data_IF_000962575500
#
_entry.id   IF_000962575500
#
_cell.length_a   1.000
_cell.length_b   1.000
_cell.length_c   1.000
_cell.angle_alpha   90.00
_cell.angle_beta   90.00
_cell.angle_gamma   90.00
#
_symmetry.space_group_name_H-M   'P 1'
#
loop_
_entity.id
_entity.type
_entity.pdbx_description
1 polymer ?
#
# COMPACT_ATOMS: atom_id res chain seq x y z
N UNK A 1 -89.37 -50.10 -71.57
CA UNK A 1 -89.70 -49.45 -70.46
C UNK A 1 -88.94 -48.59 -69.39
N UNK A 2 -89.52 -47.79 -69.06
CA UNK A 2 -89.20 -46.96 -67.81
C UNK A 2 -88.00 -46.41 -67.55
N UNK A 3 -87.97 -45.22 -67.55
CA UNK A 3 -87.27 -43.68 -67.44
C UNK A 3 -86.26 -43.92 -65.88
N UNK A 4 -85.46 -42.64 -66.11
CA UNK A 4 -85.23 -41.97 -64.54
C UNK A 4 -83.51 -41.91 -64.12
N UNK A 5 -82.56 -40.98 -63.40
CA UNK A 5 -82.67 -39.70 -63.61
C UNK A 5 -81.62 -39.13 -62.40
N UNK A 6 -81.25 -37.78 -62.96
CA UNK A 6 -80.48 -37.08 -61.95
C UNK A 6 -78.94 -37.20 -61.17
N UNK A 7 -78.17 -36.46 -60.47
CA UNK A 7 -77.77 -35.37 -60.49
C UNK A 7 -76.44 -35.43 -60.50
N UNK A 8 -75.66 -33.88 -60.02
CA UNK A 8 -74.66 -33.44 -60.08
C UNK A 8 -74.08 -33.46 -58.44
N UNK A 9 -72.61 -33.48 -58.45
CA UNK A 9 -71.80 -32.42 -57.38
C UNK A 9 -70.64 -32.67 -57.68
N UNK A 10 -70.18 -31.07 -58.12
CA UNK A 10 -69.34 -29.71 -57.63
C UNK A 10 -67.90 -30.69 -57.07
N UNK A 11 -66.64 -29.88 -57.79
CA UNK A 11 -65.78 -29.96 -56.97
C UNK A 11 -64.62 -28.93 -56.40
N UNK A 12 -64.13 -28.60 -55.61
CA UNK A 12 -63.63 -27.83 -54.92
C UNK A 12 -62.37 -26.86 -55.38
N UNK A 13 -62.61 -25.35 -55.49
CA UNK A 13 -61.17 -25.03 -55.65
C UNK A 13 -60.04 -25.13 -54.90
N UNK A 14 -59.08 -25.03 -55.60
CA UNK A 14 -57.31 -24.75 -55.02
C UNK A 14 -56.53 -23.29 -54.70
N UNK A 15 -56.81 -22.44 -54.04
CA UNK A 15 -56.50 -21.31 -54.05
C UNK A 15 -54.77 -21.52 -53.44
N UNK A 16 -54.22 -20.82 -54.86
CA UNK A 16 -52.70 -20.28 -54.88
C UNK A 16 -52.20 -19.87 -54.33
N UNK A 17 -51.45 -19.97 -52.95
CA UNK A 17 -50.94 -18.99 -52.23
C UNK A 17 -49.86 -18.28 -52.32
N UNK A 18 -49.95 -16.78 -52.46
CA UNK A 18 -48.70 -16.15 -52.60
C UNK A 18 -47.85 -16.13 -51.21
N UNK A 19 -46.62 -16.76 -51.46
CA UNK A 19 -45.44 -16.65 -50.45
C UNK A 19 -44.99 -15.07 -50.29
N UNK A 20 -45.00 -14.12 -49.12
CA UNK A 20 -44.47 -12.88 -49.32
C UNK A 20 -43.68 -13.25 -47.99
N UNK A 21 -42.53 -13.34 -48.31
CA UNK A 21 -41.51 -13.27 -48.13
C UNK A 21 -40.65 -11.95 -47.10
N UNK A 22 -40.73 -11.87 -46.13
CA UNK A 22 -40.46 -10.91 -45.28
C UNK A 22 -38.60 -11.25 -45.20
N UNK A 23 -38.09 -10.32 -45.71
CA UNK A 23 -36.49 -10.04 -45.71
C UNK A 23 -36.79 -9.62 -43.94
N UNK A 24 -35.51 -10.23 -43.02
CA UNK A 24 -34.97 -10.07 -42.08
C UNK A 24 -33.72 -9.33 -42.81
N UNK A 25 -33.32 -7.99 -42.60
CA UNK A 25 -32.01 -7.56 -42.65
C UNK A 25 -30.85 -7.74 -41.07
N UNK A 26 -30.27 -8.42 -41.16
CA UNK A 26 -29.31 -8.70 -40.24
C UNK A 26 -28.40 -7.41 -40.54
N UNK A 27 -28.27 -6.53 -39.49
CA UNK A 27 -27.27 -5.79 -39.29
C UNK A 27 -26.04 -6.63 -38.42
N UNK A 28 -24.90 -6.41 -39.17
CA UNK A 28 -23.46 -6.81 -38.44
C UNK A 28 -23.46 -5.81 -37.59
N UNK A 29 -23.55 -5.31 -36.09
CA UNK A 29 -22.84 -4.76 -35.64
C UNK A 29 -20.95 -5.59 -35.00
N UNK A 30 -20.13 -4.83 -36.10
CA UNK A 30 -19.12 -4.96 -35.75
C UNK A 30 -18.41 -4.30 -34.57
N UNK A 31 -18.18 -5.48 -33.02
CA UNK A 31 -17.67 -4.58 -31.94
C UNK A 31 -16.33 -4.43 -32.29
N UNK A 32 -15.63 -3.44 -31.92
CA UNK A 32 -14.51 -2.52 -31.60
C UNK A 32 -14.12 -3.29 -30.50
N UNK A 33 -13.39 -4.63 -30.40
CA UNK A 33 -12.29 -4.37 -29.31
C UNK A 33 -11.37 -3.31 -28.61
N UNK A 34 -11.81 -2.70 -27.96
CA UNK A 34 -10.84 -1.86 -27.42
C UNK A 34 -10.18 -2.46 -26.03
N UNK A 35 -8.91 -2.64 -26.45
CA UNK A 35 -8.17 -2.99 -25.87
C UNK A 35 -7.59 -2.39 -24.48
N UNK A 36 -7.91 -2.29 -23.37
CA UNK A 36 -7.97 -1.14 -22.52
C UNK A 36 -6.51 -1.63 -21.81
N UNK A 37 -5.59 -1.32 -22.13
CA UNK A 37 -4.10 -1.53 -21.52
C UNK A 37 -4.32 -1.01 -19.63
N UNK A 38 -4.29 -1.69 -18.80
CA UNK A 38 -4.38 -1.93 -17.52
C UNK A 38 -2.86 -0.59 -17.11
N UNK A 39 -2.72 0.84 -17.33
CA UNK A 39 -1.38 1.25 -17.03
C UNK A 39 -2.16 0.89 -15.21
N UNK A 40 -1.44 -0.06 -14.90
CA UNK A 40 -0.93 -0.47 -13.59
C UNK A 40 -0.03 1.23 -13.34
N UNK A 41 -0.04 1.79 -12.75
CA UNK A 41 1.07 2.67 -11.81
C UNK A 41 2.57 2.15 -12.21
N UNK A 42 3.42 1.90 -12.95
CA UNK A 42 4.38 1.37 -12.99
C UNK A 42 5.51 1.95 -11.61
N UNK A 43 4.74 2.06 -10.91
CA UNK A 43 5.10 2.63 -9.34
C UNK A 43 5.69 1.18 -8.10
N UNK A 44 6.15 0.31 -8.20
CA UNK A 44 6.11 -0.63 -7.56
C UNK A 44 5.75 -0.05 -6.30
N UNK A 45 4.15 -0.87 -5.54
CA UNK A 45 3.88 -0.65 -4.00
C UNK A 45 5.09 -1.73 -3.63
N UNK A 46 5.82 -0.57 -2.51
CA UNK A 46 6.09 -1.79 -1.38
C UNK A 46 5.00 -3.31 -1.18
N UNK A 47 4.91 -4.33 -0.98
CA UNK A 47 4.67 -5.67 -0.42
C UNK A 47 4.04 -4.89 0.97
N UNK A 48 3.43 -5.01 2.01
CA UNK A 48 2.84 -4.88 3.12
C UNK A 48 3.70 -5.49 4.22
N UNK A 49 4.14 -4.78 5.22
CA UNK A 49 5.51 -5.17 6.26
C UNK A 49 4.37 -6.35 6.58
N UNK A 50 5.11 -7.46 6.78
CA UNK A 50 5.03 -9.27 7.12
C UNK A 50 5.80 -9.40 8.28
N UNK A 51 7.25 -10.28 7.78
CA UNK A 51 7.89 -10.72 8.94
C UNK A 51 8.75 -9.62 9.59
N UNK A 52 8.31 -9.84 10.98
CA UNK A 52 9.34 -9.26 12.19
C UNK A 52 10.59 -9.25 12.46
N UNK A 53 11.71 -8.56 12.57
CA UNK A 53 13.05 -8.82 12.48
C UNK A 53 13.33 -8.19 14.04
N UNK A 54 12.70 -7.14 14.21
CA UNK A 54 13.07 -6.21 15.39
C UNK A 54 11.87 -5.59 16.05
N UNK A 55 11.96 -6.22 17.25
CA UNK A 55 10.97 -5.02 18.35
C UNK A 55 11.82 -4.92 19.50
N UNK A 56 11.51 -3.47 19.64
CA UNK A 56 12.47 -2.92 20.68
C UNK A 56 11.49 -2.65 21.84
N UNK A 57 12.26 -2.59 23.10
CA UNK A 57 11.47 -2.09 24.61
C UNK A 57 10.94 -1.02 24.30
N UNK A 58 9.67 -0.70 25.29
CA UNK A 58 9.13 0.29 25.44
C UNK A 58 10.21 1.53 26.04
N UNK A 59 9.89 2.50 25.34
CA UNK A 59 10.70 3.83 25.93
C UNK A 59 9.66 4.80 26.18
N UNK A 60 9.96 5.67 27.31
CA UNK A 60 8.78 6.94 27.46
C UNK A 60 9.22 8.29 26.91
N UNK A 61 7.99 8.19 26.48
CA UNK A 61 7.97 9.60 25.54
C UNK A 61 8.33 10.90 26.18
N UNK A 62 8.90 11.81 25.78
CA UNK A 62 8.93 13.42 25.95
C UNK A 62 7.85 14.32 24.86
N UNK A 63 7.42 15.06 26.10
CA UNK A 63 6.77 16.38 25.43
C UNK A 63 7.68 17.28 24.39
N UNK A 64 6.87 17.89 23.11
CA UNK A 64 7.84 18.52 22.13
C UNK A 64 8.29 17.51 21.17
N UNK A 65 9.44 18.10 20.62
CA UNK A 65 10.17 17.39 19.44
C UNK A 65 10.95 16.72 20.04
N UNK A 66 11.38 15.11 19.45
CA UNK A 66 12.50 14.84 20.21
C UNK A 66 13.14 13.35 19.39
N UNK A 67 14.18 13.20 19.09
CA UNK A 67 15.29 12.45 18.40
C UNK A 67 15.21 11.45 19.05
N UNK A 68 14.57 9.73 18.11
CA UNK A 68 15.35 8.84 19.18
C UNK A 68 16.30 8.09 18.47
N UNK A 69 17.55 7.33 19.29
CA UNK A 69 18.12 6.81 18.52
C UNK A 69 18.38 5.40 18.99
N UNK A 70 18.37 3.99 18.54
CA UNK A 70 18.26 3.21 18.35
C UNK A 70 19.48 2.49 18.09
N UNK A 71 20.36 2.15 18.55
CA UNK A 71 21.84 1.70 18.39
C UNK A 71 21.82 0.13 18.58
N UNK A 72 22.81 -0.72 18.09
CA UNK A 72 23.53 -1.99 18.21
C UNK A 72 22.21 -2.97 17.79
N UNK A 73 21.50 -2.72 16.78
CA UNK A 73 20.63 -3.27 16.73
C UNK A 73 20.76 -4.90 16.09
N UNK A 74 22.08 -4.75 15.74
CA UNK A 74 22.83 -6.46 15.02
C UNK A 74 21.85 -7.58 14.13
N UNK A 75 20.78 -6.59 13.07
CA UNK A 75 19.76 -7.14 12.35
C UNK A 75 20.47 -7.88 11.03
N UNK A 76 20.69 -9.43 10.96
CA UNK A 76 20.82 -9.63 9.54
C UNK A 76 19.91 -9.62 8.80
N UNK A 77 20.35 -8.78 7.49
CA UNK A 77 19.48 -9.15 6.15
C UNK A 77 19.21 -10.57 5.44
N UNK A 78 18.55 -10.55 4.72
CA UNK A 78 18.47 -11.48 3.99
C UNK A 78 19.13 -10.91 2.83
N UNK A 79 19.86 -11.89 1.59
CA UNK A 79 20.55 -11.32 0.77
C UNK A 79 19.47 -10.87 -0.29
N UNK A 80 19.87 -10.06 -0.87
CA UNK A 80 18.51 -9.38 -1.60
C UNK A 80 17.85 -8.59 -1.23
N UNK A 81 17.61 -8.29 0.12
CA UNK A 81 16.32 -7.26 0.79
C UNK A 81 16.66 -5.33 0.50
N UNK A 82 16.64 -5.44 -0.23
CA UNK A 82 15.86 -3.97 -0.92
C UNK A 82 15.97 -2.65 0.04
N UNK A 83 14.60 -3.21 0.43
CA UNK A 83 13.60 -2.63 1.62
C UNK A 83 13.20 -3.00 2.70
N UNK A 84 12.74 -1.96 3.42
CA UNK A 84 12.37 -2.60 4.93
C UNK A 84 11.09 -1.49 5.39
N UNK A 85 10.63 -2.02 6.12
CA UNK A 85 9.84 -0.88 7.01
C UNK A 85 9.94 -0.47 8.28
N UNK A 86 9.97 0.55 8.93
CA UNK A 86 10.53 1.29 10.37
C UNK A 86 9.16 1.06 10.63
N UNK A 87 8.56 0.89 12.26
CA UNK A 87 7.42 1.77 12.55
C UNK A 87 7.63 1.86 13.53
N UNK A 88 6.73 2.71 14.37
CA UNK A 88 6.34 3.22 15.84
C UNK A 88 4.78 3.27 15.99
N UNK A 89 5.32 2.46 17.21
CA UNK A 89 3.76 2.51 18.09
C UNK A 89 3.59 3.73 19.47
N UNK A 90 2.88 4.73 19.36
CA UNK A 90 2.54 5.30 20.80
C UNK A 90 1.44 4.86 21.70
N UNK A 91 1.92 4.06 22.61
CA UNK A 91 1.09 3.31 23.72
C UNK A 91 1.23 4.39 24.93
N UNK A 92 -0.52 4.63 25.64
CA UNK A 92 -0.93 4.91 26.48
C UNK A 92 -1.08 6.49 26.57
N UNK A 93 -1.12 6.95 25.45
CA UNK A 93 -1.40 8.38 25.30
C UNK A 93 -2.27 9.40 25.83
N UNK A 94 -2.98 8.61 26.58
CA UNK A 94 -4.46 8.50 27.47
C UNK A 94 -5.06 9.91 26.29
N UNK A 95 -5.08 11.55 26.50
CA UNK A 95 -5.83 12.36 25.86
C UNK A 95 -4.48 12.89 25.00
N UNK A 96 -3.52 12.91 25.17
CA UNK A 96 -2.37 13.26 24.71
C UNK A 96 -2.51 12.89 23.19
N UNK A 97 -1.32 13.15 22.48
CA UNK A 97 -0.86 13.22 21.02
C UNK A 97 0.18 12.84 20.44
N UNK A 98 1.12 11.89 19.94
CA UNK A 98 2.42 12.17 18.75
C UNK A 98 2.32 11.23 18.15
N UNK A 99 3.27 11.60 17.10
CA UNK A 99 3.51 11.59 15.64
C UNK A 99 4.60 11.86 15.17
N UNK A 100 4.58 10.99 13.87
CA UNK A 100 6.22 11.49 13.20
C UNK A 100 6.14 12.83 12.41
N UNK A 101 7.24 13.27 12.24
CA UNK A 101 7.71 14.61 11.71
C UNK A 101 7.66 14.07 9.92
N UNK A 102 7.37 14.86 9.08
CA UNK A 102 7.00 14.56 7.63
C UNK A 102 8.47 15.39 7.00
N UNK A 103 9.35 14.43 5.87
CA UNK A 103 10.66 14.69 5.48
C UNK A 103 10.64 14.49 3.99
N UNK A 104 10.90 15.73 3.10
CA UNK A 104 10.59 14.93 1.64
C UNK A 104 11.64 15.96 0.43
N UNK A 105 12.26 15.30 -0.20
CA UNK A 105 12.31 13.66 -0.72
C UNK A 105 13.77 13.49 0.03
N UNK A 106 14.30 12.39 0.36
CA UNK A 106 15.09 11.47 0.89
C UNK A 106 16.34 11.75 0.22
N UNK A 107 17.71 11.84 0.95
CA UNK A 107 19.09 12.25 0.36
C UNK A 107 19.65 11.46 0.24
N UNK A 108 19.69 10.26 0.66
CA UNK A 108 20.25 8.89 0.36
C UNK A 108 19.00 7.46 0.62
N UNK A 109 19.44 6.48 -0.42
CA UNK A 109 18.27 5.78 -0.40
C UNK A 109 17.10 6.46 -1.13
N UNK A 110 15.72 5.32 -0.84
CA UNK A 110 14.66 6.25 -1.23
C UNK A 110 13.51 5.56 -0.64
N UNK A 111 12.16 6.20 -0.80
CA UNK A 111 11.05 6.10 -0.05
C UNK A 111 9.81 5.75 -0.81
N UNK A 112 8.58 5.35 -0.75
CA UNK A 112 7.49 5.23 -1.77
C UNK A 112 7.01 6.59 -1.51
N UNK A 113 7.05 7.54 -1.32
CA UNK A 113 6.35 8.90 -1.13
C UNK A 113 4.33 8.40 -0.93
N UNK A 114 4.44 7.20 0.27
CA UNK A 114 3.41 6.74 1.45
C UNK A 114 3.67 6.07 2.58
N UNK A 115 3.33 5.91 3.57
CA UNK A 115 3.26 5.48 4.75
C UNK A 115 2.30 4.44 5.14
N UNK A 116 2.84 3.81 5.77
CA UNK A 116 1.86 2.44 7.18
C UNK A 116 1.41 2.94 7.90
N UNK A 117 -0.36 3.07 8.40
CA UNK A 117 -0.96 2.92 9.43
C UNK A 117 -1.66 1.46 9.80
N UNK A 118 -1.37 0.77 10.79
CA UNK A 118 -1.99 -0.42 11.17
C UNK A 118 -3.75 0.07 11.66
N UNK A 119 -4.42 -0.35 10.75
CA UNK A 119 -5.44 -0.09 11.17
C UNK A 119 -6.65 -1.68 11.64
N UNK A 120 -7.10 -1.98 12.94
CA UNK A 120 -7.64 -3.06 13.10
C UNK A 120 -6.64 -4.01 12.71
N UNK A 121 -5.41 -4.05 13.21
CA UNK A 121 -4.33 -4.89 12.67
C UNK A 121 -3.85 -5.50 11.28
N UNK A 122 -4.65 -4.65 10.31
CA UNK A 122 -4.23 -4.48 9.04
C UNK A 122 -2.97 -3.44 8.99
N UNK A 123 -2.70 -3.73 7.93
CA UNK A 123 -1.56 -2.75 7.14
C UNK A 123 -2.48 -1.69 6.19
N UNK A 124 -2.95 -0.65 6.19
CA UNK A 124 -3.15 0.01 5.66
C UNK A 124 -2.51 1.38 4.80
N UNK A 125 -2.13 1.42 3.35
CA UNK A 125 -1.37 2.28 2.65
C UNK A 125 -2.22 4.13 2.97
N UNK A 126 -0.93 5.01 3.62
CA UNK A 126 -1.28 6.02 3.42
C UNK A 126 -0.58 7.20 2.79
N UNK A 127 -1.04 8.55 2.56
CA UNK A 127 -0.20 9.58 2.28
C UNK A 127 -0.80 10.71 2.78
N UNK A 128 0.20 11.76 2.36
CA UNK A 128 -0.13 13.52 2.46
C UNK A 128 0.17 14.33 1.24
N UNK A 129 -0.66 14.60 1.40
CA UNK A 129 -0.34 16.02 0.02
C UNK A 129 0.93 16.94 0.46
N UNK A 130 1.83 16.29 -0.67
CA UNK A 130 3.42 17.22 -1.18
C UNK A 130 4.51 16.77 -0.05
N UNK A 131 3.77 15.25 -0.30
CA UNK A 131 5.60 14.66 0.25
C UNK A 131 4.77 13.51 1.57
N UNK A 132 5.38 12.24 1.80
CA UNK A 132 4.63 11.64 2.63
C UNK A 132 5.48 10.75 3.53
N UNK A 133 7.23 10.87 3.26
CA UNK A 133 8.08 10.20 3.88
C UNK A 133 8.15 10.53 5.40
N UNK A 134 8.44 9.78 6.47
CA UNK A 134 9.18 9.87 7.79
C UNK A 134 10.47 10.54 7.59
N UNK A 135 10.44 11.28 8.63
CA UNK A 135 12.14 11.98 9.35
C UNK A 135 12.67 10.94 10.25
N UNK A 136 13.47 9.85 8.84
CA UNK A 136 14.56 8.89 10.07
C UNK A 136 15.74 8.52 8.80
N UNK A 137 16.66 8.08 9.56
CA UNK A 137 18.00 7.64 9.22
C UNK A 137 18.15 6.31 9.78
N UNK A 138 18.92 5.70 8.38
CA UNK A 138 19.01 4.25 8.76
C UNK A 138 20.55 3.89 8.94
N UNK A 139 21.51 3.25 9.71
CA UNK A 139 22.58 2.62 9.51
C UNK A 139 22.54 1.04 9.12
N UNK A 140 23.61 0.57 8.26
CA UNK A 140 23.93 -0.87 8.41
C UNK A 140 25.17 -0.98 7.56
N UNK A 141 25.45 -2.42 7.70
CA UNK A 141 27.10 -2.97 7.24
C UNK A 141 26.32 -3.24 6.14
N UNK A 142 27.15 -2.56 4.47
CA UNK A 142 27.00 -3.09 2.83
C UNK A 142 27.72 -4.41 3.43
N UNK A 143 26.65 -5.41 2.01
CA UNK A 143 27.52 -6.27 1.70
C UNK A 143 28.70 -6.83 1.61
N UNK A 144 29.41 -7.99 2.23
CA UNK A 144 30.54 -7.99 1.94
C UNK A 144 31.90 -6.88 2.74
N UNK A 145 31.41 -6.04 3.50
CA UNK A 145 32.22 -5.13 4.38
C UNK A 145 32.06 -5.31 5.47
N UNK A 146 32.54 -4.54 6.24
CA UNK A 146 32.76 -4.82 7.90
C UNK A 146 32.46 -3.37 9.11
N UNK A 147 32.45 -2.53 7.90
CA UNK A 147 31.85 -0.74 8.72
C UNK A 147 30.86 -0.74 8.06
N UNK A 148 30.19 -0.04 9.37
CA UNK A 148 28.55 0.51 9.14
C UNK A 148 28.96 1.97 8.41
N UNK A 149 27.96 1.93 7.82
CA UNK A 149 27.38 3.13 7.13
C UNK A 149 25.90 3.92 7.47
N UNK A 150 25.71 5.55 7.50
CA UNK A 150 24.39 5.51 6.97
C UNK A 150 23.69 5.18 5.18
N UNK A 151 22.68 4.30 5.58
CA UNK A 151 22.31 4.14 4.20
C UNK A 151 20.67 4.46 3.74
N UNK A 152 20.43 4.88 4.62
CA UNK A 152 19.37 5.91 4.49
C UNK A 152 18.90 6.90 5.11
N UNK A 153 18.44 8.19 4.43
CA UNK A 153 18.80 9.45 5.30
C UNK A 153 17.24 10.04 4.58
N UNK A 154 16.71 10.70 5.82
CA UNK A 154 15.56 11.76 5.05
C UNK A 154 15.46 12.44 6.05
N UNK A 155 16.33 13.35 6.99
CA UNK A 155 16.64 13.84 7.77
C UNK A 155 16.88 15.60 7.61
N UNK A 156 16.90 16.07 6.46
CA UNK A 156 17.73 17.26 5.67
C UNK A 156 16.39 17.82 5.15
N UNK A 157 15.29 17.68 4.69
CA UNK A 157 14.66 18.74 4.02
C UNK A 157 13.05 18.71 4.64
N UNK A 158 12.71 19.35 5.95
CA UNK A 158 11.77 19.11 6.51
C UNK A 158 10.74 19.44 5.36
N UNK A 159 9.81 19.04 5.81
CA UNK A 159 8.14 19.50 5.08
C UNK A 159 7.37 20.95 6.38
N UNK A 160 7.84 20.81 7.45
CA UNK A 160 7.36 21.51 8.91
C UNK A 160 5.34 20.83 9.18
N UNK A 161 5.87 19.48 8.70
CA UNK A 161 4.43 18.57 8.95
C UNK A 161 4.41 17.83 10.08
N UNK A 162 3.37 17.01 10.44
CA UNK A 162 3.34 16.36 11.51
C UNK A 162 2.38 15.21 10.66
N UNK A 163 2.45 13.70 11.01
CA UNK A 163 1.26 13.12 11.13
C UNK A 163 0.85 12.37 12.61
N UNK A 164 -0.19 12.77 13.25
CA UNK A 164 -0.30 12.30 14.29
C UNK A 164 -1.08 11.33 14.45
N UNK A 165 -1.01 9.71 15.32
CA UNK A 165 -1.92 8.69 15.28
C UNK A 165 -1.50 8.40 16.49
N UNK A 166 -2.98 7.75 16.88
CA UNK A 166 -2.78 6.70 18.19
C UNK A 166 -2.52 5.11 17.70
N UNK A 167 -2.37 4.92 16.51
CA UNK A 167 -1.42 3.77 15.95
C UNK A 167 -0.45 3.32 15.70
N UNK A 168 -0.05 2.16 15.39
CA UNK A 168 1.25 1.45 14.40
C UNK A 168 1.67 2.79 13.02
N UNK A 169 2.57 3.53 13.21
CA UNK A 169 2.67 4.34 12.23
C UNK A 169 4.22 3.70 11.48
N UNK A 170 4.65 3.79 10.15
CA UNK A 170 5.70 3.45 9.83
C UNK A 170 6.07 3.48 8.03
N UNK A 171 7.05 3.86 7.63
CA UNK A 171 7.23 4.05 6.04
C UNK A 171 8.38 3.06 5.98
N UNK A 172 7.87 2.38 4.08
CA UNK A 172 9.12 1.61 3.49
C UNK A 172 10.06 1.90 3.11
N UNK A 173 11.44 1.67 3.64
CA UNK A 173 12.74 2.66 2.71
C UNK A 173 13.48 1.59 2.31
N UNK A 174 13.72 2.45 0.75
CA UNK A 174 14.71 1.48 0.23
C UNK A 174 16.03 2.23 0.72
N UNK A 175 16.78 0.85 0.47
CA UNK A 175 17.98 1.08 1.32
C UNK A 175 19.14 1.37 0.23
N UNK A 176 20.15 1.99 0.12
CA UNK A 176 21.63 1.98 -0.63
C UNK A 176 22.41 1.20 -0.49
N UNK A 177 21.92 0.31 -1.81
CA UNK A 177 23.17 -0.86 -1.89
C UNK A 177 22.76 -2.07 -1.28
N UNK A 178 23.21 -2.85 -2.06
CA UNK A 178 23.28 -4.30 -0.79
C UNK A 178 24.07 -3.86 0.19
N UNK A 179 23.02 -4.71 1.74
CA UNK A 179 23.43 -4.66 2.80
C UNK A 179 23.19 -5.90 3.42
N UNK A 180 24.46 -6.24 4.60
CA UNK A 180 24.32 -7.33 5.56
C UNK A 180 23.80 -7.61 6.60
N UNK A 181 23.47 -6.57 7.52
CA UNK A 181 23.02 -5.66 8.50
C UNK A 181 22.37 -4.86 8.60
N UNK A 182 21.30 -4.34 9.42
CA UNK A 182 20.77 -2.88 9.97
C UNK A 182 21.67 -2.91 11.59
N UNK A 183 21.90 -2.12 12.03
CA UNK A 183 23.07 -1.30 12.98
C UNK A 183 22.20 -0.26 13.92
N UNK A 184 21.69 0.73 13.33
CA UNK A 184 20.99 1.77 13.72
C UNK A 184 19.50 2.36 13.20
N UNK A 185 18.68 3.00 13.97
CA UNK A 185 17.59 3.44 13.53
C UNK A 185 17.45 4.86 14.08
N UNK A 186 17.35 5.88 13.56
CA UNK A 186 17.38 6.84 14.22
C UNK A 186 16.01 8.01 13.66
N UNK A 187 14.99 8.51 14.53
CA UNK A 187 13.73 9.34 13.60
C UNK A 187 13.29 10.38 14.88
N UNK A 188 12.38 10.94 14.48
CA UNK A 188 11.90 12.42 15.02
C UNK A 188 10.32 12.13 15.33
N UNK A 189 10.13 12.53 16.35
CA UNK A 189 8.85 12.54 16.93
C UNK A 189 8.86 14.05 17.55
N UNK A 190 6.79 14.66 17.63
CA UNK A 190 6.30 15.56 18.29
C UNK A 190 5.47 14.82 19.07
N UNK A 191 5.32 14.56 20.42
CA UNK A 191 4.30 14.73 21.17
C UNK A 191 3.73 16.00 22.02
N UNK A 192 2.43 15.63 22.66
CA UNK A 192 1.89 16.93 23.40
C UNK A 192 1.27 15.68 24.31
N UNK A 193 2.11 15.76 25.70
CA UNK A 193 1.63 14.65 26.55
C UNK A 193 0.32 15.32 27.34
N UNK A 194 -0.15 14.50 27.68
CA UNK A 194 -1.16 14.67 28.90
C UNK A 194 -0.58 14.51 30.58
N UNK A 195 -0.38 15.37 31.63
CA UNK A 195 0.18 15.09 32.66
C UNK A 195 -0.90 14.21 33.80
N UNK A 196 -2.03 13.70 32.87
CA UNK A 196 -3.27 12.61 33.51
C UNK A 196 -3.33 11.41 32.58
N UNK A 197 -2.90 10.20 33.71
CA UNK A 197 -3.20 9.10 32.60
C UNK A 197 -1.75 7.91 33.51
N UNK A 198 -1.88 6.84 32.25
CA UNK A 198 -0.42 6.23 32.13
C UNK A 198 0.65 6.91 31.81
N UNK A 199 2.10 6.26 31.88
CA UNK A 199 2.63 6.82 31.48
C UNK A 199 2.82 6.98 29.89
N UNK A 200 3.22 7.88 29.07
CA UNK A 200 3.07 7.50 27.17
C UNK A 200 4.35 6.94 26.96
N UNK A 201 4.43 6.08 26.02
CA UNK A 201 5.53 5.05 25.55
C UNK A 201 5.43 4.99 24.20
N UNK A 202 6.32 4.77 23.52
CA UNK A 202 6.86 4.72 22.24
C UNK A 202 7.62 3.09 22.35
N UNK A 203 7.22 2.43 20.77
CA UNK A 203 7.59 0.99 20.78
C UNK A 203 8.20 1.33 19.45
N UNK A 204 9.05 1.10 19.04
CA UNK A 204 9.48 0.66 17.44
C UNK A 204 9.95 -0.83 17.01
N UNK A 205 9.46 -0.99 15.87
CA UNK A 205 9.52 -2.10 14.89
C UNK A 205 10.35 -2.21 13.52
N UNK A 206 11.10 -3.10 12.97
CA UNK A 206 11.54 -3.19 12.05
C UNK A 206 10.66 -4.60 11.31
N UNK A 207 10.41 -4.61 10.08
CA UNK A 207 9.74 -5.37 9.42
C UNK A 207 10.76 -6.23 8.01
N UNK A 208 10.77 -7.15 7.88
CA UNK A 208 10.53 -7.24 5.99
C UNK A 208 9.12 -7.00 5.46
N UNK A 209 9.76 -6.44 3.81
CA UNK A 209 8.37 -6.53 3.17
C UNK A 209 8.11 -7.55 2.06
N UNK A 210 7.22 -8.47 2.81
CA UNK A 210 7.43 -9.75 2.05
C UNK A 210 6.06 -9.90 2.34
N UNK A 211 4.73 -9.40 2.74
CA UNK A 211 3.57 -9.40 3.03
C UNK A 211 2.82 -11.02 4.10
N UNK A 212 3.49 -11.36 4.67
CA UNK A 212 3.40 -12.67 4.93
C UNK A 212 2.01 -12.07 6.62
#
# INVERSE_FOLDING_TARGET
>A
MKKGVRYSRLCLFAFVGWLFQTQVFAQTVSSVAIDFQILTEIRPVAYQPGTLLYESDSFSLQNKYNTVTIHGLGIDLPNGTSEVTWSIEFLNLGVGRAGLLLYDPPTLGDSHDDFWEKVNGQWEIKSTKDGSNFAARLAGVPLGKQQEKVIYENAKTSLGKLYLSSKEIGDTVILDGDNSELTAIQFEYYAALSPFGDIPKGKVRLYLNDGE
#
